data_IF_166758608524
#
_entry.id   IF_166758608524
#
_cell.length_a   1.000
_cell.length_b   1.000
_cell.length_c   1.000
_cell.angle_alpha   90.00
_cell.angle_beta   90.00
_cell.angle_gamma   90.00
#
_symmetry.space_group_name_H-M   'P 1'
#
loop_
_entity.id
_entity.type
_entity.pdbx_description
1 polymer ?
#
# COMPACT_ATOMS: atom_id res chain seq x y z
N UNK A 1 15.04 -3.81 11.25
CA UNK A 1 15.35 -5.00 10.27
C UNK A 1 15.59 -4.31 8.71
N UNK A 2 13.72 -4.01 8.30
CA UNK A 2 13.56 -3.46 7.24
C UNK A 2 14.14 -2.37 6.29
N UNK A 3 13.94 -0.76 7.92
CA UNK A 3 14.67 0.64 6.98
C UNK A 3 15.64 -0.11 6.92
N UNK A 4 17.11 -0.42 7.14
CA UNK A 4 18.73 -0.96 6.88
C UNK A 4 18.52 -1.19 5.92
N UNK A 5 17.70 -1.95 5.38
CA UNK A 5 17.75 -2.88 3.79
C UNK A 5 17.52 -2.24 3.09
N UNK A 6 16.46 -1.16 3.23
CA UNK A 6 16.11 -0.43 2.48
C UNK A 6 17.05 0.74 2.13
N UNK A 7 17.81 1.45 3.34
CA UNK A 7 18.73 2.16 3.43
C UNK A 7 19.92 2.16 2.32
N UNK A 8 20.14 0.76 2.69
CA UNK A 8 21.60 0.27 1.91
C UNK A 8 20.91 0.13 0.18
N UNK A 9 19.92 -0.46 0.09
CA UNK A 9 19.27 -0.20 -1.32
C UNK A 9 19.60 1.22 -1.89
N UNK A 10 18.91 2.04 -1.39
CA UNK A 10 18.85 3.13 -1.54
C UNK A 10 20.19 3.95 -1.95
N UNK A 11 21.55 3.53 -0.38
CA UNK A 11 22.38 3.93 -1.06
C UNK A 11 23.42 3.34 -2.38
N UNK A 12 23.30 2.34 -2.68
CA UNK A 12 23.58 1.39 -3.47
C UNK A 12 23.54 2.00 -5.18
N UNK A 13 21.58 2.35 -4.99
CA UNK A 13 21.62 3.49 -5.76
C UNK A 13 21.70 4.57 -6.39
N UNK A 14 22.78 5.02 -5.73
CA UNK A 14 23.20 6.30 -5.70
C UNK A 14 22.69 7.22 -5.11
N UNK A 15 21.44 7.45 -4.12
CA UNK A 15 20.47 8.40 -3.86
C UNK A 15 21.00 9.46 -3.07
N UNK A 16 21.05 10.66 -3.08
CA UNK A 16 22.22 11.51 -1.80
C UNK A 16 20.91 11.85 -0.82
N UNK A 17 21.37 12.20 0.68
CA UNK A 17 21.18 12.50 1.59
C UNK A 17 19.82 11.86 2.32
N UNK A 18 20.46 10.67 2.30
CA UNK A 18 19.30 9.56 2.59
C UNK A 18 18.98 9.82 4.38
N UNK A 19 17.69 9.73 4.46
CA UNK A 19 17.89 10.15 6.70
C UNK A 19 19.06 8.30 7.14
N UNK A 20 19.92 8.54 7.73
CA UNK A 20 20.79 7.51 8.59
C UNK A 20 19.86 6.98 9.46
N UNK A 21 18.93 7.32 10.17
CA UNK A 21 18.61 6.87 11.53
C UNK A 21 16.37 5.95 11.24
N UNK A 22 15.93 5.62 11.50
CA UNK A 22 14.33 5.73 11.20
C UNK A 22 14.06 7.00 12.13
N UNK A 23 14.23 7.34 13.24
CA UNK A 23 13.41 8.30 13.54
C UNK A 23 13.62 9.42 12.33
N UNK A 24 15.03 9.81 11.70
CA UNK A 24 15.16 10.98 11.20
C UNK A 24 14.16 10.85 9.82
N UNK A 25 13.94 9.55 9.17
CA UNK A 25 13.25 8.94 7.99
C UNK A 25 11.68 9.49 8.61
N UNK A 26 11.40 8.57 9.79
CA UNK A 26 9.98 8.88 10.34
C UNK A 26 9.75 10.95 10.01
N UNK A 27 10.74 11.73 10.39
CA UNK A 27 10.76 12.96 10.37
C UNK A 27 10.51 13.64 8.88
N UNK A 28 11.29 12.78 8.28
CA UNK A 28 11.33 13.41 6.99
C UNK A 28 10.03 12.94 5.95
N UNK A 29 9.64 11.97 6.52
CA UNK A 29 8.20 11.68 5.81
C UNK A 29 7.15 12.61 6.42
N UNK A 30 7.39 12.97 7.86
CA UNK A 30 6.32 14.22 8.13
C UNK A 30 6.09 15.08 7.43
N UNK A 31 7.56 15.74 7.24
CA UNK A 31 7.81 16.55 6.67
C UNK A 31 7.61 16.93 5.20
N UNK A 32 7.50 15.68 4.49
CA UNK A 32 7.56 15.56 3.30
C UNK A 32 5.70 15.25 3.15
N UNK A 33 5.49 14.73 3.61
CA UNK A 33 3.61 14.68 3.59
C UNK A 33 2.84 16.25 3.71
N UNK A 34 3.68 17.32 4.80
CA UNK A 34 2.68 18.36 5.15
C UNK A 34 3.12 19.18 3.74
N UNK A 35 4.17 19.14 3.20
CA UNK A 35 4.65 19.97 2.13
C UNK A 35 4.19 19.51 0.80
N UNK A 36 4.15 18.10 0.25
CA UNK A 36 3.53 17.54 -0.89
C UNK A 36 1.88 17.29 -0.80
N UNK A 37 1.23 16.73 0.45
CA UNK A 37 0.13 16.02 0.53
C UNK A 37 -1.03 17.33 0.27
N UNK A 38 -1.52 17.38 -0.73
CA UNK A 38 -2.71 18.78 -0.98
C UNK A 38 -3.78 17.73 -1.91
N UNK A 39 -4.91 18.65 -1.79
CA UNK A 39 -5.93 17.68 -2.55
C UNK A 39 -6.27 18.51 -3.74
N UNK A 40 -5.84 18.05 -5.00
CA UNK A 40 -6.03 17.76 -6.18
C UNK A 40 -7.64 17.24 -6.69
N UNK A 41 -8.11 17.78 -7.56
CA UNK A 41 -9.92 17.10 -8.02
C UNK A 41 -9.02 15.40 -8.80
N UNK A 42 -7.96 15.58 -9.73
CA UNK A 42 -7.33 14.60 -10.03
C UNK A 42 -7.02 13.27 -8.93
N UNK A 43 -6.32 13.89 -7.42
CA UNK A 43 -6.36 12.72 -6.51
C UNK A 43 -7.81 12.55 -6.26
N UNK A 44 -8.37 12.85 -5.48
CA UNK A 44 -9.77 12.80 -5.34
C UNK A 44 -10.68 11.67 -6.28
N UNK A 45 -10.68 12.22 -7.41
CA UNK A 45 -11.34 10.91 -8.79
C UNK A 45 -10.78 9.84 -8.82
N UNK A 46 -8.69 9.99 -8.65
CA UNK A 46 -8.16 8.38 -8.80
C UNK A 46 -8.27 7.83 -7.48
N UNK A 47 -8.70 8.33 -6.15
CA UNK A 47 -8.99 7.43 -4.90
C UNK A 47 -10.28 7.11 -4.89
N UNK A 48 -11.04 7.49 -5.76
CA UNK A 48 -12.36 7.32 -5.42
C UNK A 48 -13.00 6.17 -6.20
N UNK A 49 -12.12 6.13 -7.36
CA UNK A 49 -11.89 4.92 -8.31
C UNK A 49 -11.48 3.69 -7.80
N UNK A 50 -9.88 4.09 -7.20
CA UNK A 50 -9.39 3.53 -6.22
C UNK A 50 -10.62 2.43 -5.05
N UNK A 51 -11.23 2.88 -4.42
CA UNK A 51 -12.06 3.09 -3.30
C UNK A 51 -13.07 1.94 -3.99
N UNK A 52 -13.64 2.25 -5.00
CA UNK A 52 -15.35 1.41 -5.72
C UNK A 52 -14.40 0.05 -6.56
N UNK A 53 -13.25 0.01 -6.58
CA UNK A 53 -12.21 -1.16 -7.00
C UNK A 53 -11.93 -2.04 -5.64
N UNK A 54 -11.58 -1.12 -4.80
CA UNK A 54 -11.45 -2.43 -3.46
C UNK A 54 -12.87 -2.68 -2.55
N UNK A 55 -13.38 -2.17 -2.93
CA UNK A 55 -14.77 -2.37 -2.00
C UNK A 55 -15.89 -3.03 -3.15
N UNK A 56 -15.27 -3.25 -4.67
CA UNK A 56 -15.91 -4.12 -5.33
C UNK A 56 -16.94 -4.88 -5.21
N UNK A 57 -16.17 -5.91 -4.29
CA UNK A 57 -16.94 -7.60 -3.78
C UNK A 57 -17.69 -7.12 -3.05
N UNK A 58 -17.92 -6.55 -1.64
CA UNK A 58 -18.74 -5.91 -1.08
C UNK A 58 -20.25 -5.04 -1.26
N UNK A 59 -19.76 -4.49 -2.27
CA UNK A 59 -20.40 -3.10 -2.89
C UNK A 59 -21.63 -3.88 -3.29
N UNK A 60 -22.17 -5.21 -4.19
CA UNK A 60 -23.24 -5.25 -3.98
C UNK A 60 -24.73 -4.84 -2.89
N UNK A 61 -24.22 -5.02 -1.55
CA UNK A 61 -25.27 -4.85 -0.64
C UNK A 61 -24.98 -3.84 -0.38
N UNK A 62 -25.80 -2.86 -0.66
CA UNK A 62 -25.64 -1.24 -0.07
C UNK A 62 -24.98 -0.87 1.39
N UNK A 63 -25.50 -1.34 2.21
CA UNK A 63 -25.32 -1.29 3.38
C UNK A 63 -23.85 -1.24 3.51
N UNK A 64 -23.24 -2.68 3.21
CA UNK A 64 -21.98 -3.04 3.42
C UNK A 64 -21.31 -2.31 2.48
N UNK A 65 -21.70 -1.47 1.41
CA UNK A 65 -20.89 -0.43 0.68
C UNK A 65 -20.42 0.85 1.87
N UNK A 66 -21.09 1.13 2.20
CA UNK A 66 -21.38 2.39 3.52
C UNK A 66 -20.05 1.87 4.37
N UNK A 67 -20.37 0.70 5.30
CA UNK A 67 -19.58 0.01 6.47
C UNK A 67 -18.02 0.40 5.80
N UNK A 68 -17.88 -0.44 4.70
CA UNK A 68 -16.85 -0.23 3.86
C UNK A 68 -16.30 0.86 3.91
N UNK A 69 -17.05 1.69 2.91
CA UNK A 69 -16.07 3.02 2.92
C UNK A 69 -15.81 3.87 4.21
N UNK A 70 -16.30 3.75 4.59
CA UNK A 70 -16.44 4.53 6.59
C UNK A 70 -15.12 3.95 7.35
N UNK A 71 -14.70 2.31 6.84
CA UNK A 71 -13.88 1.74 7.23
C UNK A 71 -12.79 2.48 6.55
N UNK A 72 -12.48 2.03 5.62
CA UNK A 72 -11.13 2.48 4.66
C UNK A 72 -11.02 4.15 5.17
N UNK A 73 -11.81 4.99 5.39
CA UNK A 73 -11.50 6.15 5.66
C UNK A 73 -11.04 6.19 7.42
N UNK A 74 -11.42 5.30 7.86
CA UNK A 74 -10.82 5.22 9.58
C UNK A 74 -9.29 4.78 9.46
N UNK A 75 -8.97 4.13 8.59
CA UNK A 75 -7.70 3.55 8.30
C UNK A 75 -6.97 4.57 7.73
N UNK A 76 -6.81 5.56 7.26
CA UNK A 76 -6.48 6.51 6.74
C UNK A 76 -6.01 7.63 7.80
N UNK A 77 -4.72 8.00 7.53
CA UNK A 77 -3.85 8.89 8.46
C UNK A 77 -5.31 10.40 8.51
N UNK A 78 -5.14 11.42 8.80
CA UNK A 78 -6.16 12.74 8.55
C UNK A 78 -5.38 13.28 7.45
N UNK A 79 -3.75 13.71 7.60
CA UNK A 79 -3.24 13.97 6.31
C UNK A 79 -3.26 13.17 4.96
N UNK A 80 -3.24 12.35 4.60
CA UNK A 80 -3.75 11.95 3.66
C UNK A 80 -5.00 11.37 3.13
N UNK A 81 -6.20 11.09 4.21
CA UNK A 81 -7.87 11.45 3.87
C UNK A 81 -7.71 12.91 3.24
N UNK A 82 -7.57 13.90 4.12
CA UNK A 82 -7.51 14.90 3.42
C UNK A 82 -6.91 15.43 1.83
N UNK A 83 -5.65 14.52 1.37
CA UNK A 83 -4.83 15.38 0.35
C UNK A 83 -5.77 14.01 -0.77
N UNK A 84 -6.46 13.20 -0.45
CA UNK A 84 -7.27 12.51 -1.29
C UNK A 84 -8.68 12.51 -1.36
N UNK A 85 -9.51 13.79 -0.20
CA UNK A 85 -10.92 14.38 -0.80
C UNK A 85 -11.45 13.35 0.05
N UNK A 86 -11.03 12.52 0.92
CA UNK A 86 -12.47 12.07 1.86
C UNK A 86 -12.63 12.37 2.67
N UNK A 87 -13.90 12.10 3.00
CA UNK A 87 -14.22 12.84 4.54
C UNK A 87 -14.48 12.20 5.98
N UNK A 88 -14.78 12.80 7.19
CA UNK A 88 -13.82 12.08 8.38
C UNK A 88 -14.44 11.68 8.44
N UNK A 89 -14.61 9.64 9.05
CA UNK A 89 -15.53 8.76 9.08
C UNK A 89 -16.15 9.01 10.30
N UNK A 90 -16.99 8.18 9.96
CA UNK A 90 -18.15 7.97 11.40
C UNK A 90 -17.34 7.08 12.89
N UNK A 91 -17.26 8.18 14.08
CA UNK A 91 -16.79 7.59 14.86
C UNK A 91 -17.19 6.35 15.51
N UNK A 92 -18.03 5.87 15.63
CA UNK A 92 -18.84 4.35 15.99
C UNK A 92 -18.11 3.30 14.87
N UNK A 93 -18.27 3.65 13.42
CA UNK A 93 -17.35 2.72 12.79
C UNK A 93 -16.02 2.94 12.75
N UNK A 94 -15.14 4.29 12.73
CA UNK A 94 -13.88 4.26 13.30
C UNK A 94 -13.30 3.25 14.44
N UNK A 95 -14.01 3.20 15.95
CA UNK A 95 -13.74 2.54 16.76
C UNK A 95 -13.92 1.15 16.59
N UNK A 96 -14.87 0.50 16.01
CA UNK A 96 -15.06 -0.89 15.58
C UNK A 96 -14.05 -1.21 14.83
N UNK A 97 -13.80 -0.09 13.54
CA UNK A 97 -12.74 -0.60 12.94
C UNK A 97 -11.55 -0.96 13.80
N UNK A 98 -11.05 0.37 14.09
CA UNK A 98 -9.71 0.10 14.80
C UNK A 98 -9.97 -1.29 16.56
N UNK A 99 -10.87 -1.19 16.69
CA UNK A 99 -11.18 -2.23 17.96
C UNK A 99 -10.74 -4.17 16.93
N UNK A 100 -11.10 -4.08 15.76
CA UNK A 100 -11.27 -5.23 15.15
C UNK A 100 -10.06 -5.87 14.29
N UNK A 101 -9.09 -4.24 13.69
CA UNK A 101 -8.10 -5.05 13.73
C UNK A 101 -7.03 -5.45 15.40
N UNK A 102 -6.94 -4.50 16.34
CA UNK A 102 -6.46 -4.53 17.22
C UNK A 102 -6.72 -6.18 17.74
N UNK A 103 -7.96 -6.16 18.09
CA UNK A 103 -7.97 -7.75 18.01
C UNK A 103 -7.49 -9.13 17.42
N UNK A 104 -7.58 -8.79 15.82
CA UNK A 104 -6.68 -9.16 15.10
C UNK A 104 -5.31 -9.12 15.07
N UNK A 105 -4.52 -8.13 15.82
CA UNK A 105 -3.70 -8.27 15.35
C UNK A 105 -2.75 -9.04 16.88
N UNK A 106 -3.62 -8.97 18.38
CA UNK A 106 -4.11 -10.06 19.25
C UNK A 106 -3.98 -10.96 19.02
N UNK A 107 -4.89 -11.67 18.29
CA UNK A 107 -5.09 -13.40 17.86
C UNK A 107 -4.32 -13.68 16.82
N UNK A 108 -3.95 -12.51 15.92
CA UNK A 108 -2.10 -13.47 15.32
C UNK A 108 -0.94 -13.79 15.96
N UNK A 109 -1.27 -13.03 17.15
CA UNK A 109 0.23 -13.09 18.02
C UNK A 109 0.27 -14.53 19.33
N UNK A 110 -1.15 -14.60 18.87
CA UNK A 110 -1.47 -15.72 20.51
C UNK A 110 -1.60 -17.04 19.64
N UNK A 111 -2.25 -17.36 18.34
CA UNK A 111 -3.36 -18.48 17.77
C UNK A 111 -2.19 -18.50 16.79
N UNK A 112 -0.91 -17.81 16.23
CA UNK A 112 -0.13 -17.75 15.84
C UNK A 112 -0.04 -17.77 13.67
N UNK A 113 0.30 -17.36 13.81
CA UNK A 113 0.27 -17.40 12.13
C UNK A 113 0.33 -19.42 11.23
N UNK A 114 -0.63 -19.81 11.38
CA UNK A 114 -0.41 -21.35 10.77
C UNK A 114 0.35 -20.81 9.81
N UNK A 115 1.98 -21.47 9.65
CA UNK A 115 2.70 -20.95 9.14
C UNK A 115 2.41 -21.69 7.26
N UNK A 116 1.48 -21.51 7.10
CA UNK A 116 0.83 -22.05 5.04
C UNK A 116 2.09 -21.27 4.77
N UNK A 117 2.90 -22.68 4.49
CA UNK A 117 4.31 -22.93 3.18
C UNK A 117 4.64 -21.52 3.01
N UNK A 118 5.61 -21.06 2.76
CA UNK A 118 5.59 -19.63 2.18
C UNK A 118 5.31 -19.96 0.73
N UNK A 119 4.14 -19.40 0.40
CA UNK A 119 3.77 -19.42 -0.94
C UNK A 119 4.15 -18.42 -1.77
N UNK A 120 5.77 -18.46 -2.04
CA UNK A 120 6.15 -17.81 -3.16
C UNK A 120 5.66 -17.29 -4.55
N UNK A 121 5.62 -16.49 -5.06
CA UNK A 121 4.37 -15.85 -5.57
C UNK A 121 4.77 -16.36 -6.53
N UNK A 122 6.39 -16.56 -7.27
CA UNK A 122 6.49 -17.02 -8.50
C UNK A 122 6.01 -18.54 -8.62
N UNK A 123 5.59 -19.32 -7.68
CA UNK A 123 4.88 -20.56 -7.71
C UNK A 123 3.36 -20.47 -7.91
N UNK A 124 2.72 -19.30 -8.07
CA UNK A 124 1.25 -19.48 -7.90
C UNK A 124 1.49 -19.58 -9.57
N UNK A 125 0.13 -20.07 -10.16
CA UNK A 125 -0.64 -20.42 -11.58
C UNK A 125 -0.90 -18.91 -11.68
N UNK A 126 -0.51 -18.71 -12.76
CA UNK A 126 -1.35 -17.24 -13.14
C UNK A 126 -1.87 -18.05 -14.40
N UNK A 127 -2.89 -17.26 -15.11
CA UNK A 127 -3.80 -17.39 -16.79
C UNK A 127 -2.33 -17.30 -17.64
N UNK A 128 -1.49 -16.16 -17.16
CA UNK A 128 -0.29 -15.58 -18.20
C UNK A 128 0.85 -17.03 -18.11
N UNK A 129 0.91 -17.49 -16.35
CA UNK A 129 2.11 -18.29 -16.51
C UNK A 129 1.22 -19.50 -15.23
N UNK A 130 0.58 -20.90 -16.37
CA UNK A 130 0.33 -21.78 -15.87
C UNK A 130 1.43 -22.46 -15.19
N UNK A 131 2.53 -22.58 -15.16
CA UNK A 131 3.33 -23.23 -14.87
C UNK A 131 4.32 -22.48 -14.00
N UNK A 132 4.22 -21.15 -13.26
CA UNK A 132 4.74 -20.24 -12.61
C UNK A 132 5.70 -19.97 -13.73
N UNK A 133 6.75 -19.05 -13.08
CA UNK A 133 7.83 -18.48 -13.85
C UNK A 133 8.95 -18.28 -12.93
N UNK A 134 10.00 -17.81 -13.84
CA UNK A 134 11.13 -17.72 -13.04
C UNK A 134 11.52 -16.04 -13.45
N UNK A 135 11.81 -15.24 -12.16
CA UNK A 135 12.01 -13.78 -12.13
C UNK A 135 12.84 -13.08 -13.09
N UNK A 136 13.97 -13.89 -13.49
CA UNK A 136 15.33 -13.92 -14.56
C UNK A 136 14.32 -13.85 -16.06
N UNK A 137 13.14 -14.63 -16.22
CA UNK A 137 12.93 -14.65 -17.45
C UNK A 137 11.60 -13.75 -17.93
N UNK A 138 11.27 -12.67 -16.76
CA UNK A 138 10.31 -12.16 -16.49
C UNK A 138 11.24 -10.52 -17.63
N UNK A 139 10.32 -9.74 -18.23
CA UNK A 139 11.18 -8.40 -18.69
C UNK A 139 10.90 -8.88 -19.91
N UNK A 140 11.56 -7.42 -21.22
CA UNK A 140 11.82 -8.00 -22.71
C UNK A 140 13.16 -8.81 -22.56
N UNK A 141 12.59 -9.49 -23.48
CA UNK A 141 14.14 -11.06 -24.27
C UNK A 141 14.66 -9.65 -24.82
N UNK A 142 14.79 -8.73 -25.51
CA UNK A 142 15.33 -8.00 -25.99
C UNK A 142 15.12 -6.40 -25.70
N UNK A 143 16.38 -5.87 -25.32
CA UNK A 143 15.93 -4.31 -24.94
C UNK A 143 15.98 -4.06 -26.46
N UNK A 144 14.90 -2.88 -26.66
CA UNK A 144 15.10 -2.19 -27.70
C UNK A 144 16.26 -1.33 -27.92
N UNK A 145 16.93 -1.72 -29.33
CA UNK A 145 18.50 -0.56 -29.63
C UNK A 145 18.24 0.62 -29.14
N UNK A 146 18.77 1.09 -28.38
CA UNK A 146 18.72 2.68 -28.21
C UNK A 146 19.35 3.00 -29.20
N UNK A 147 18.53 4.28 -30.09
CA UNK A 147 19.03 5.05 -31.47
C UNK A 147 19.90 5.68 -30.56
N UNK A 148 21.36 5.69 -30.91
CA UNK A 148 22.26 6.76 -30.53
C UNK A 148 22.07 7.73 -32.00
N UNK A 149 21.45 8.90 -30.87
CA UNK A 149 21.41 10.56 -32.09
C UNK A 149 22.42 10.91 -31.89
N UNK A 150 23.00 10.71 -33.16
CA UNK A 150 24.26 11.71 -33.80
C UNK A 150 23.82 12.91 -33.32
#
# INVERSE_FOLDING_TARGET
>A
AAFYFWLRVGQMMGIKNLPKTYTAMEEFNIDFEKRNFRYTPESGRVSRATLEVLAGFLTKIPFLREITFESIYALLDKPLRRAVGFPDPNPAVALATETLFKARAVYLRYAGTVATEPSYVTKRQFPSYPNGYSIAELGPKTLPKRKQSA
#
